data_IF_088267604649
#
_entry.id   IF_088267604649
#
_cell.length_a   1.000
_cell.length_b   1.000
_cell.length_c   1.000
_cell.angle_alpha   90.00
_cell.angle_beta   90.00
_cell.angle_gamma   90.00
#
_symmetry.space_group_name_H-M   'P 1'
#
loop_
_entity.id
_entity.type
_entity.pdbx_description
1 polymer ?
#
# COMPACT_ATOMS: atom_id res chain seq x y z
N UNK A 1 7.47 -11.91 -23.54
CA UNK A 1 8.80 -11.49 -23.36
C UNK A 1 8.83 -12.64 -22.18
N UNK A 2 10.30 -13.28 -22.48
CA UNK A 2 10.70 -14.45 -21.50
C UNK A 2 11.25 -13.83 -20.37
N UNK A 3 10.70 -14.30 -18.86
CA UNK A 3 10.74 -14.33 -17.53
C UNK A 3 12.02 -13.60 -17.45
N UNK A 4 13.04 -14.13 -18.29
CA UNK A 4 15.17 -13.82 -17.69
C UNK A 4 15.12 -11.90 -18.03
N UNK A 5 14.22 -11.63 -19.21
CA UNK A 5 14.29 -10.51 -19.71
C UNK A 5 13.86 -9.19 -18.88
N UNK A 6 12.70 -9.49 -17.75
CA UNK A 6 12.30 -8.02 -16.86
C UNK A 6 12.78 -7.21 -16.44
N UNK A 7 14.16 -7.47 -16.18
CA UNK A 7 15.41 -6.77 -15.92
C UNK A 7 15.07 -6.57 -14.01
N UNK A 8 15.60 -5.19 -13.50
CA UNK A 8 15.04 -4.75 -12.66
C UNK A 8 13.38 -4.67 -11.89
N UNK A 9 13.11 -4.75 -11.15
CA UNK A 9 11.71 -4.69 -10.27
C UNK A 9 11.87 -4.00 -9.81
N UNK A 10 11.18 -2.47 -9.71
CA UNK A 10 11.13 -1.69 -8.37
C UNK A 10 9.59 -1.83 -8.09
N UNK A 11 9.61 -2.11 -6.44
CA UNK A 11 8.18 -1.66 -5.60
C UNK A 11 7.82 -0.92 -5.60
N UNK A 12 6.98 -0.02 -5.78
CA UNK A 12 6.18 1.14 -5.29
C UNK A 12 5.40 0.74 -4.14
N UNK A 13 5.96 1.74 -2.84
CA UNK A 13 5.59 1.15 -1.72
C UNK A 13 4.81 2.43 -1.10
N UNK A 14 3.80 2.75 -0.54
CA UNK A 14 3.26 3.91 -0.02
C UNK A 14 4.36 3.70 1.67
N UNK A 15 4.41 4.91 2.25
CA UNK A 15 5.11 5.53 3.38
C UNK A 15 4.01 4.65 4.71
N UNK A 16 2.55 4.37 4.17
CA UNK A 16 1.76 3.71 4.80
C UNK A 16 0.77 3.03 4.15
N UNK A 17 -0.28 2.46 4.79
CA UNK A 17 -0.85 1.22 4.04
C UNK A 17 -2.16 1.92 3.99
N UNK A 18 -3.06 1.69 3.03
CA UNK A 18 -4.34 2.22 2.54
C UNK A 18 -5.03 0.89 1.83
N UNK A 19 -6.60 1.37 1.85
CA UNK A 19 -7.51 0.24 1.22
C UNK A 19 -9.20 0.62 1.16
N UNK A 20 -9.30 0.03 0.05
CA UNK A 20 -10.73 0.80 -0.64
C UNK A 20 -11.40 -1.20 -0.50
N UNK A 21 -12.65 -0.56 0.03
CA UNK A 21 -13.36 -1.86 0.99
C UNK A 21 -13.22 -2.55 1.82
N UNK A 22 -13.95 -3.62 1.33
CA UNK A 22 -14.17 -4.72 2.75
C UNK A 22 -12.92 -5.94 2.76
N UNK A 23 -12.64 -6.58 4.10
CA UNK A 23 -11.59 -7.20 3.97
C UNK A 23 -10.65 -6.90 5.57
N UNK A 24 -10.09 -7.51 5.82
CA UNK A 24 -8.81 -7.77 7.06
C UNK A 24 -7.80 -6.61 6.39
N UNK A 25 -7.60 -5.92 7.68
CA UNK A 25 -6.69 -4.99 7.47
C UNK A 25 -5.66 -4.83 8.90
N UNK A 26 -4.85 -5.70 9.07
CA UNK A 26 -4.11 -5.46 10.41
C UNK A 26 -3.30 -4.70 11.12
N UNK A 27 -3.00 -3.65 10.13
CA UNK A 27 -2.93 -2.21 10.11
C UNK A 27 -3.76 -0.98 10.48
N UNK A 28 -5.11 -1.42 10.14
CA UNK A 28 -6.19 -0.41 9.99
C UNK A 28 -5.93 0.46 11.30
N UNK A 29 -5.67 1.72 11.02
CA UNK A 29 -6.41 2.68 12.36
C UNK A 29 -7.44 3.73 12.49
N UNK A 30 -8.13 3.30 12.99
CA UNK A 30 -9.85 3.72 13.16
C UNK A 30 -9.73 4.69 14.05
N UNK A 31 -9.06 5.37 14.48
CA UNK A 31 -9.02 6.79 15.18
C UNK A 31 -7.76 8.05 14.80
N UNK A 32 -7.80 9.09 15.28
CA UNK A 32 -7.32 10.14 14.92
C UNK A 32 -6.08 10.38 14.01
N UNK A 33 -5.19 9.15 14.41
CA UNK A 33 -4.10 8.62 13.22
C UNK A 33 -4.64 8.67 11.84
N UNK A 34 -5.40 7.48 11.87
CA UNK A 34 -6.15 7.16 10.53
C UNK A 34 -6.42 8.26 9.89
N UNK A 35 -7.25 9.43 10.37
CA UNK A 35 -8.37 10.31 9.63
C UNK A 35 -6.76 11.36 9.27
N UNK A 36 -5.48 12.01 9.93
CA UNK A 36 -4.64 12.51 9.89
C UNK A 36 -3.88 11.85 8.68
N UNK A 37 -3.86 10.64 8.50
CA UNK A 37 -3.20 9.83 7.13
C UNK A 37 -4.21 9.93 6.06
N UNK A 38 -5.29 9.88 6.19
CA UNK A 38 -6.47 10.03 4.88
C UNK A 38 -6.90 11.04 4.86
N UNK A 39 -6.30 11.93 5.32
CA UNK A 39 -6.50 13.56 5.05
C UNK A 39 -5.63 14.41 4.66
N UNK A 40 -3.97 14.17 5.12
CA UNK A 40 -2.96 14.94 4.76
C UNK A 40 -2.62 13.95 3.40
N UNK A 41 -2.71 12.55 3.34
CA UNK A 41 -2.28 12.12 2.23
C UNK A 41 -3.28 11.86 0.62
N UNK A 42 -4.33 12.76 0.98
CA UNK A 42 -5.74 12.94 0.54
C UNK A 42 -5.89 11.45 -0.31
N UNK A 43 -6.37 10.51 0.75
CA UNK A 43 -6.76 9.44 0.38
C UNK A 43 -8.23 8.96 0.01
N UNK A 44 -8.83 9.79 -0.57
CA UNK A 44 -9.91 9.80 -1.43
C UNK A 44 -9.72 9.49 -2.93
N UNK A 45 -11.08 8.33 -3.21
CA UNK A 45 -11.11 8.23 -4.33
C UNK A 45 -11.49 9.08 -5.49
N UNK A 46 -10.83 8.90 -6.37
CA UNK A 46 -10.57 10.13 -7.82
C UNK A 46 -12.35 10.14 -8.23
N UNK A 47 -12.89 8.87 -8.82
CA UNK A 47 -13.69 9.37 -9.64
C UNK A 47 -14.93 8.90 -8.31
N UNK A 48 -15.18 8.25 -7.33
CA UNK A 48 -16.49 7.95 -6.88
C UNK A 48 -16.32 8.11 -5.27
N UNK A 49 -15.18 9.17 -4.98
CA UNK A 49 -15.46 9.91 -3.36
C UNK A 49 -15.13 9.38 -2.34
N UNK A 50 -15.16 7.89 -2.63
CA UNK A 50 -14.81 7.13 -1.32
C UNK A 50 -13.71 6.73 -0.63
N UNK A 51 -13.61 7.49 0.64
CA UNK A 51 -12.65 7.59 1.73
C UNK A 51 -11.69 5.90 2.13
N UNK A 52 -10.46 5.96 1.62
CA UNK A 52 -9.58 4.87 2.20
C UNK A 52 -9.77 4.58 3.44
N UNK A 53 -9.75 3.38 4.02
CA UNK A 53 -9.38 3.09 4.96
C UNK A 53 -7.86 3.22 5.46
N UNK A 54 -7.28 3.63 6.11
CA UNK A 54 -5.70 3.85 6.21
C UNK A 54 -5.02 3.25 7.55
N UNK A 55 -3.76 3.27 7.49
CA UNK A 55 -2.83 1.94 8.77
C UNK A 55 -1.89 2.52 8.73
N UNK A 56 -1.00 1.68 9.96
CA UNK A 56 0.73 1.83 9.54
C UNK A 56 1.34 0.65 8.14
N UNK A 57 2.28 1.08 7.92
CA UNK A 57 2.99 0.53 7.14
C UNK A 57 3.47 -0.87 7.51
N UNK A 58 2.32 -2.04 7.09
CA UNK A 58 2.53 -3.74 6.85
C UNK A 58 3.66 -4.32 5.97
N UNK A 59 5.01 -4.55 7.07
CA UNK A 59 5.85 -4.97 6.82
C UNK A 59 5.76 -6.38 6.10
N UNK A 60 4.79 -7.31 6.68
CA UNK A 60 4.65 -8.69 6.62
C UNK A 60 3.88 -8.54 4.89
N UNK A 61 3.26 -7.73 4.76
CA UNK A 61 2.64 -7.43 3.42
C UNK A 61 3.63 -7.07 2.42
N UNK A 62 4.86 -6.35 2.53
CA UNK A 62 5.68 -6.32 1.86
C UNK A 62 6.59 -7.07 1.73
N UNK A 63 6.98 -7.89 2.59
CA UNK A 63 7.68 -8.78 2.49
C UNK A 63 7.06 -9.94 1.94
N UNK A 64 5.38 -10.31 1.86
CA UNK A 64 5.23 -11.19 0.92
C UNK A 64 4.87 -10.76 -0.30
N UNK A 65 4.87 -9.31 -0.38
CA UNK A 65 4.60 -8.96 -2.04
C UNK A 65 6.37 -9.11 -2.61
N UNK A 66 7.35 -9.00 -1.91
CA UNK A 66 8.32 -8.95 -2.74
C UNK A 66 8.89 -10.57 -2.91
N UNK A 67 8.31 -11.39 -2.14
CA UNK A 67 8.57 -12.85 -2.03
C UNK A 67 7.99 -13.55 -3.84
N UNK A 68 6.86 -13.18 -3.77
CA UNK A 68 6.29 -12.93 -4.98
C UNK A 68 6.70 -12.19 -6.53
N UNK A 69 7.39 -11.09 -6.33
CA UNK A 69 7.68 -10.18 -7.54
C UNK A 69 8.94 -9.99 -7.22
N UNK A 70 9.96 -10.24 -6.45
CA UNK A 70 11.14 -10.55 -6.44
C UNK A 70 11.80 -9.25 -7.22
N UNK A 71 11.40 -8.25 -5.73
CA UNK A 71 11.52 -6.71 -6.25
C UNK A 71 13.53 -6.57 -5.80
N UNK A 72 13.74 -5.94 -7.17
CA UNK A 72 15.28 -5.38 -6.74
C UNK A 72 15.71 -4.32 -5.61
N UNK A 73 14.26 -3.20 -5.70
CA UNK A 73 14.64 -1.82 -4.68
C UNK A 73 13.04 -1.88 -4.48
N UNK A 74 13.14 -0.90 -3.58
CA UNK A 74 11.77 0.29 -3.31
C UNK A 74 11.83 1.45 -3.42
N UNK A 75 10.82 1.57 -3.98
CA UNK A 75 10.62 3.02 -4.15
C UNK A 75 9.53 3.60 -3.08
N UNK A 76 9.63 4.23 -2.04
CA UNK A 76 8.85 4.53 -0.71
C UNK A 76 8.12 6.06 -0.59
#
# INVERSE_FOLDING_TARGET
>A
MPPQNVGEVYGVVKAYTTRVGIGAFPSEQSNEIGELLQTRGKEVGVTTGRKRRCGWLDLVLIKYAHMINGFTALAL
#
